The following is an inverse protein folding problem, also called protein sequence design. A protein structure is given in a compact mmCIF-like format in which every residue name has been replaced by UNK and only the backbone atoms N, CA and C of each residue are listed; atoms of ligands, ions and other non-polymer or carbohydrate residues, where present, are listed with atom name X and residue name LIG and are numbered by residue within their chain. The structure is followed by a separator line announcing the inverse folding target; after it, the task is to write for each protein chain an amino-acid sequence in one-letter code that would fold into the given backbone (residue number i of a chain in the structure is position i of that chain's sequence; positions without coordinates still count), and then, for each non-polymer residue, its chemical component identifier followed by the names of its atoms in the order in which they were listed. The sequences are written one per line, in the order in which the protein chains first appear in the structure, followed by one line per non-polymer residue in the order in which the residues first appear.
data_IF_939918435428
#
_entry.id   IF_939918435428
#
_cell.length_a   1.000
_cell.length_b   1.000
_cell.length_c   1.000
_cell.angle_alpha   90.00
_cell.angle_beta   90.00
_cell.angle_gamma   90.00
#
_symmetry.space_group_name_H-M   'P 1'
#
loop_
_entity.id
_entity.type
_entity.pdbx_description
1 polymer ?
#
# COMPACT_ATOMS: atom_id res chain seq x y z
N UNK A 1 22.84 -8.88 -31.83
CA UNK A 1 21.46 -8.13 -32.61
C UNK A 1 22.04 -7.81 -34.00
N UNK A 2 21.65 -8.52 -34.78
CA UNK A 2 21.85 -8.15 -36.65
C UNK A 2 20.72 -7.03 -36.67
N UNK A 3 21.49 -5.91 -37.64
CA UNK A 3 21.15 -4.96 -37.97
C UNK A 3 19.94 -4.82 -39.15
N UNK A 4 18.68 -4.40 -38.82
CA UNK A 4 17.35 -4.97 -39.23
C UNK A 4 17.15 -4.11 -41.13
N UNK A 5 18.14 -2.94 -40.95
CA UNK A 5 18.28 -2.11 -42.44
C UNK A 5 19.87 -1.89 -42.38
N UNK A 6 20.18 -1.93 -44.28
CA UNK A 6 21.37 -1.19 -44.03
C UNK A 6 21.16 -0.04 -45.26
N UNK A 7 21.36 1.10 -45.26
CA UNK A 7 21.41 1.70 -46.32
C UNK A 7 22.37 2.63 -46.84
N UNK A 8 22.74 3.20 -47.63
CA UNK A 8 23.42 4.08 -47.73
C UNK A 8 23.31 5.24 -47.19
N UNK A 9 24.56 5.86 -46.63
CA UNK A 9 24.39 7.37 -45.88
C UNK A 9 24.98 8.29 -46.01
N UNK A 10 24.86 9.34 -46.01
CA UNK A 10 25.87 10.88 -45.65
C UNK A 10 26.76 10.96 -44.68
N UNK A 11 27.31 10.74 -44.87
CA UNK A 11 29.19 11.11 -44.21
C UNK A 11 29.44 12.07 -42.81
N UNK A 12 28.15 12.57 -42.57
CA UNK A 12 28.47 13.20 -41.54
C UNK A 12 26.91 13.31 -40.44
N UNK A 13 26.30 12.00 -40.26
CA UNK A 13 25.22 11.87 -39.43
C UNK A 13 26.03 11.53 -37.58
N UNK A 14 25.64 12.22 -36.61
CA UNK A 14 26.15 11.09 -35.43
C UNK A 14 24.91 10.19 -35.51
N UNK A 15 25.22 9.23 -34.66
CA UNK A 15 23.89 8.27 -34.34
C UNK A 15 22.97 8.70 -33.74
N UNK A 16 21.44 8.48 -34.14
CA UNK A 16 20.59 9.07 -33.53
C UNK A 16 19.51 8.09 -33.01
N UNK A 17 18.78 8.41 -31.80
CA UNK A 17 17.55 7.90 -31.60
C UNK A 17 16.22 8.28 -31.27
N UNK A 18 15.49 7.48 -32.51
CA UNK A 18 14.06 8.64 -32.31
C UNK A 18 13.47 7.36 -31.68
N UNK A 19 12.12 7.91 -30.67
CA UNK A 19 10.87 7.12 -29.82
C UNK A 19 9.99 7.58 -30.92
N UNK A 20 9.39 6.55 -31.00
CA UNK A 20 7.47 7.08 -31.56
C UNK A 20 6.67 5.38 -30.92
N UNK A 21 6.06 5.98 -29.92
CA UNK A 21 5.24 5.88 -28.56
C UNK A 21 6.34 4.43 -27.87
N UNK A 22 6.32 3.30 -28.75
CA UNK A 22 6.74 1.79 -27.81
C UNK A 22 7.91 1.65 -29.03
N UNK A 23 7.89 2.03 -29.78
CA UNK A 23 8.86 2.34 -30.83
C UNK A 23 10.22 2.52 -31.05
N UNK A 24 11.29 2.10 -30.61
CA UNK A 24 12.98 3.07 -30.80
C UNK A 24 13.58 2.34 -31.73
N UNK A 25 13.72 3.27 -32.27
CA UNK A 25 14.93 3.39 -33.88
C UNK A 25 15.84 3.74 -33.59
N UNK A 26 16.93 2.83 -33.45
CA UNK A 26 18.36 3.46 -32.80
C UNK A 26 19.14 3.24 -34.65
N UNK A 27 19.88 4.25 -34.95
CA UNK A 27 20.41 4.28 -35.99
C UNK A 27 22.03 4.48 -35.75
N UNK A 28 22.70 3.37 -35.66
CA UNK A 28 24.41 3.42 -35.29
C UNK A 28 25.20 4.73 -36.30
N UNK A 29 26.36 5.49 -35.62
CA UNK A 29 26.83 6.03 -36.37
C UNK A 29 27.17 5.55 -37.88
N UNK A 30 27.68 5.86 -38.80
CA UNK A 30 27.91 5.76 -40.20
C UNK A 30 29.44 4.91 -40.32
N UNK A 31 29.34 3.99 -40.92
CA UNK A 31 30.82 3.07 -40.94
C UNK A 31 30.87 3.41 -42.59
N UNK A 32 31.96 3.63 -42.70
CA UNK A 32 33.39 3.76 -43.81
C UNK A 32 33.57 2.56 -44.00
N UNK A 33 33.25 2.36 -45.20
CA UNK A 33 33.86 0.70 -46.15
C UNK A 33 34.80 1.14 -46.68
N UNK A 34 35.92 0.11 -46.92
CA UNK A 34 37.24 0.52 -47.57
C UNK A 34 37.25 0.89 -48.83
N UNK A 35 36.13 0.88 -49.57
CA UNK A 35 35.69 1.54 -50.91
C UNK A 35 35.00 3.12 -50.61
N UNK A 36 35.44 3.60 -49.54
CA UNK A 36 34.93 5.34 -49.18
C UNK A 36 33.42 4.75 -49.09
N UNK A 37 32.43 4.17 -49.26
CA UNK A 37 31.30 3.83 -49.08
C UNK A 37 30.59 4.14 -47.66
N UNK A 38 29.75 4.89 -47.54
CA UNK A 38 29.10 5.40 -46.02
C UNK A 38 27.59 4.22 -45.99
N UNK A 39 28.04 3.15 -44.64
CA UNK A 39 26.93 2.78 -44.46
C UNK A 39 26.38 2.83 -43.04
N UNK A 40 25.08 2.89 -43.19
CA UNK A 40 24.11 2.95 -41.97
C UNK A 40 23.53 2.01 -41.51
N UNK A 41 23.63 1.69 -40.03
CA UNK A 41 22.37 0.44 -39.41
C UNK A 41 21.63 0.64 -38.84
N UNK A 42 20.36 0.61 -39.24
CA UNK A 42 19.47 0.91 -38.09
C UNK A 42 18.72 -0.31 -37.71
N UNK A 43 18.08 -0.39 -36.73
CA UNK A 43 17.51 -1.31 -35.35
C UNK A 43 16.10 -0.73 -34.74
N UNK A 44 15.26 -1.54 -34.21
CA UNK A 44 13.92 -1.03 -34.41
C UNK A 44 13.39 -2.41 -33.30
N UNK A 45 13.43 -1.48 -32.08
CA UNK A 45 12.74 -2.13 -30.70
C UNK A 45 11.84 -1.95 -30.51
N UNK A 46 10.82 -3.06 -30.52
CA UNK A 46 9.22 -2.75 -30.37
C UNK A 46 9.64 -3.20 -28.37
N UNK A 47 8.52 -2.21 -27.84
CA UNK A 47 9.05 -1.96 -26.20
C UNK A 47 7.35 -1.98 -25.90
N UNK A 48 6.21 -2.39 -26.76
CA UNK A 48 5.00 -2.77 -26.46
C UNK A 48 4.74 -3.70 -25.20
N UNK A 49 6.01 -5.12 -24.98
CA UNK A 49 5.69 -6.23 -24.61
C UNK A 49 6.23 -5.51 -22.94
N UNK A 50 6.98 -4.62 -23.10
CA UNK A 50 7.85 -4.27 -21.87
C UNK A 50 6.90 -3.32 -20.88
N UNK A 51 5.97 -2.58 -21.99
CA UNK A 51 5.07 -1.15 -21.34
C UNK A 51 3.85 -1.91 -20.72
N UNK A 52 3.37 -3.34 -21.59
CA UNK A 52 2.18 -4.00 -21.18
C UNK A 52 2.64 -4.98 -19.43
N UNK A 53 3.67 -5.28 -19.59
CA UNK A 53 4.03 -6.37 -18.68
C UNK A 53 4.33 -5.12 -17.27
N UNK A 54 4.60 -4.14 -17.37
CA UNK A 54 5.14 -3.17 -16.48
C UNK A 54 3.46 -2.43 -15.59
N UNK A 55 2.70 -2.32 -17.00
CA UNK A 55 1.01 -2.01 -16.46
C UNK A 55 0.34 -3.12 -15.70
N UNK A 56 0.74 -4.19 -16.33
CA UNK A 56 0.02 -5.41 -14.99
C UNK A 56 0.36 -5.49 -13.90
N UNK A 57 2.20 -5.36 -13.59
CA UNK A 57 2.83 -4.82 -11.99
C UNK A 57 2.40 -4.09 -11.31
N UNK A 58 2.11 -2.72 -12.28
CA UNK A 58 2.13 -1.69 -11.18
C UNK A 58 0.30 -2.04 -10.65
N UNK A 59 -0.39 -2.23 -11.94
CA UNK A 59 -2.00 -3.00 -11.23
C UNK A 59 -2.00 -3.91 -10.24
N UNK A 60 -0.87 -5.03 -10.36
CA UNK A 60 -1.04 -6.10 -9.28
C UNK A 60 -0.58 -5.19 -8.05
N UNK A 61 0.38 -4.40 -7.96
CA UNK A 61 1.09 -3.67 -6.67
C UNK A 61 -0.20 -2.79 -6.03
N UNK A 62 -1.09 -2.53 -6.90
CA UNK A 62 -1.86 -1.12 -6.50
C UNK A 62 -3.15 -2.20 -5.70
N UNK A 63 -3.42 -2.84 -6.40
CA UNK A 63 -4.48 -4.16 -5.61
C UNK A 63 -4.11 -4.78 -4.50
N UNK A 64 -2.91 -5.78 -4.51
CA UNK A 64 -2.03 -5.72 -3.42
C UNK A 64 -1.89 -4.50 -2.26
N UNK A 65 -1.65 -3.36 -2.33
CA UNK A 65 -1.34 -2.57 -1.06
C UNK A 65 -3.20 -1.84 -0.63
N UNK A 66 -3.93 -1.79 -1.81
CA UNK A 66 -5.93 -2.10 -1.40
C UNK A 66 -6.13 -2.72 -0.82
N UNK A 67 -5.96 -4.22 -0.85
CA UNK A 67 -6.55 -5.59 -0.01
C UNK A 67 -5.76 -5.06 1.10
N UNK A 68 -4.41 -5.18 1.14
CA UNK A 68 -3.55 -5.17 2.35
C UNK A 68 -3.85 -4.00 4.01
N UNK A 69 -4.52 -2.88 3.12
CA UNK A 69 -4.58 -2.10 3.46
C UNK A 69 -5.80 -1.78 4.53
N UNK A 70 -6.80 -2.80 3.18
CA UNK A 70 -8.52 -2.98 3.77
C UNK A 70 -8.37 -3.78 4.95
N UNK A 71 -7.72 -4.86 4.95
CA UNK A 71 -7.61 -5.82 5.81
C UNK A 71 -7.37 -5.58 7.06
N UNK A 72 -5.68 -4.77 7.19
CA UNK A 72 -4.99 -4.25 8.23
C UNK A 72 -6.28 -3.15 9.19
N UNK A 73 -6.82 -2.36 7.91
CA UNK A 73 -7.89 -2.03 8.94
C UNK A 73 -9.18 -2.13 9.41
N UNK A 74 -9.49 -3.36 8.88
CA UNK A 74 -10.56 -4.11 9.49
C UNK A 74 -9.89 -4.42 10.70
N UNK A 75 -8.91 -5.24 10.70
CA UNK A 75 -8.13 -5.74 11.92
C UNK A 75 -8.10 -4.93 13.07
N UNK A 76 -7.80 -4.00 12.79
CA UNK A 76 -7.43 -2.72 13.63
C UNK A 76 -9.05 -2.16 14.52
N UNK A 77 -9.63 -1.99 13.51
CA UNK A 77 -10.92 -1.82 13.53
C UNK A 77 -12.05 -3.03 14.62
N UNK A 78 -11.72 -4.19 14.64
CA UNK A 78 -12.26 -5.14 15.48
C UNK A 78 -11.48 -5.39 16.69
N UNK A 79 -9.98 -5.06 16.71
CA UNK A 79 -9.38 -4.72 18.34
C UNK A 79 -10.12 -3.82 18.87
N UNK A 80 -10.30 -2.34 18.02
CA UNK A 80 -10.31 -1.36 18.96
C UNK A 80 -11.87 -1.46 19.55
N UNK A 81 -13.11 -2.31 18.56
CA UNK A 81 -14.31 -2.73 18.75
C UNK A 81 -14.23 -3.49 20.37
N UNK A 82 -13.00 -4.56 20.51
CA UNK A 82 -13.30 -5.31 21.55
C UNK A 82 -12.73 -5.03 21.94
N UNK A 83 -11.21 -4.37 22.03
CA UNK A 83 -10.79 -3.74 23.66
C UNK A 83 -11.56 -2.67 24.15
N UNK A 84 -11.73 -1.61 23.77
CA UNK A 84 -12.24 -0.24 24.21
C UNK A 84 -13.79 -0.34 24.02
N UNK A 85 -14.46 -0.21 23.00
CA UNK A 85 -16.09 -0.17 22.80
C UNK A 85 -16.69 -0.91 23.50
N UNK A 86 -16.47 -2.10 23.29
CA UNK A 86 -17.10 -3.44 24.44
C UNK A 86 -16.76 -2.63 25.85
N UNK A 87 -15.48 -2.89 26.46
CA UNK A 87 -15.34 -2.29 27.86
C UNK A 87 -16.21 -1.40 28.25
N UNK A 88 -16.16 -0.21 27.57
CA UNK A 88 -16.83 1.22 27.85
C UNK A 88 -17.98 0.91 28.01
N UNK A 89 -18.60 -0.10 26.78
CA UNK A 89 -20.27 0.11 26.89
C UNK A 89 -20.65 -0.43 28.49
N UNK A 90 -20.09 -1.80 28.51
CA UNK A 90 -20.06 -2.77 29.74
C UNK A 90 -20.24 -1.36 31.37
N UNK A 91 -19.03 -0.37 31.18
CA UNK A 91 -18.82 0.27 32.17
C UNK A 91 -19.93 1.21 32.10
N UNK A 92 -20.22 2.24 31.18
CA UNK A 92 -21.75 2.84 31.47
C UNK A 92 -22.16 1.97 31.54
N UNK A 93 -22.90 1.15 31.16
CA UNK A 93 -24.58 0.68 31.31
C UNK A 93 -24.09 -0.09 32.97
N UNK A 94 -23.31 -0.06 33.78
CA UNK A 94 -23.13 -0.55 34.95
C UNK A 94 -23.06 1.17 36.05
N UNK A 95 -22.81 2.14 35.50
CA UNK A 95 -22.70 3.48 35.99
C UNK A 95 -24.12 3.78 36.14
N UNK A 96 -24.64 3.41 34.84
CA UNK A 96 -26.31 3.89 34.81
C UNK A 96 -26.95 2.74 35.88
N UNK A 97 -26.85 1.34 35.60
CA UNK A 97 -27.56 0.58 36.99
C UNK A 97 -27.56 0.89 38.02
N UNK A 98 -26.52 1.20 38.67
CA UNK A 98 -25.78 1.82 40.07
C UNK A 98 -26.38 3.48 40.08
N UNK A 99 -26.79 4.14 39.02
CA UNK A 99 -27.65 5.21 39.47
C UNK A 99 -29.33 5.49 39.09
N UNK A 100 -29.45 4.11 38.79
CA UNK A 100 -30.77 3.42 39.20
C UNK A 100 -31.12 2.71 40.55
N UNK A 101 -29.84 2.33 41.47
CA UNK A 101 -30.08 1.60 42.70
C UNK A 101 -30.19 -0.02 42.23
N UNK A 102 -29.72 -0.38 41.14
CA UNK A 102 -29.68 -1.79 41.33
C UNK A 102 -28.39 -2.23 41.61
N UNK A 103 -27.71 -3.32 41.95
CA UNK A 103 -26.78 -3.58 42.61
C UNK A 103 -25.75 -4.04 41.46
N UNK A 104 -24.73 -3.31 40.99
CA UNK A 104 -24.01 -4.08 40.13
C UNK A 104 -23.41 -5.15 40.16
N UNK A 105 -23.68 -6.09 38.86
CA UNK A 105 -23.45 -7.28 39.27
C UNK A 105 -21.58 -7.80 39.16
N UNK A 106 -21.55 -8.88 39.05
CA UNK A 106 -19.76 -8.82 39.81
C UNK A 106 -18.69 -8.87 38.57
N UNK A 107 -17.78 -7.97 39.51
CA UNK A 107 -16.43 -7.33 38.56
C UNK A 107 -16.14 -7.54 37.17
N UNK A 108 -15.90 -7.64 36.31
CA UNK A 108 -15.66 -7.55 34.85
C UNK A 108 -13.70 -7.66 34.92
N UNK A 109 -13.44 -9.02 34.33
CA UNK A 109 -11.79 -9.03 34.33
C UNK A 109 -11.38 -8.51 32.87
N UNK A 110 -11.11 -6.44 33.19
CA UNK A 110 -10.52 -6.37 31.94
C UNK A 110 -9.18 -6.21 31.66
N UNK A 111 -8.98 -6.81 30.31
CA UNK A 111 -7.15 -6.89 30.16
C UNK A 111 -6.71 -5.28 30.15
N UNK A 112 -7.23 -4.48 30.31
CA UNK A 112 -6.31 -3.10 30.31
C UNK A 112 -6.24 -2.46 31.70
N UNK A 113 -5.55 -2.22 32.11
CA UNK A 113 -4.68 -1.61 33.70
C UNK A 113 -5.48 -0.33 34.27
N UNK A 114 -6.15 0.45 32.74
CA UNK A 114 -6.52 1.39 32.80
C UNK A 114 -8.09 1.37 33.50
N UNK A 115 -8.75 0.18 32.51
CA UNK A 115 -10.53 0.05 32.91
C UNK A 115 -10.17 -0.77 34.50
N UNK A 116 -8.95 -1.59 34.75
CA UNK A 116 -9.40 -2.10 35.73
C UNK A 116 -8.76 -0.96 36.65
N UNK A 117 -8.26 -0.20 36.54
CA UNK A 117 -7.91 1.26 37.72
C UNK A 117 -9.29 1.90 38.03
N UNK A 118 -9.83 1.79 36.57
CA UNK A 118 -11.03 2.86 36.87
C UNK A 118 -12.34 2.10 37.43
N UNK A 119 -12.18 0.60 37.20
CA UNK A 119 -13.62 -0.23 38.18
C UNK A 119 -13.08 -0.43 39.60
N UNK A 120 -11.87 -0.53 40.30
CA UNK A 120 -11.36 -0.09 41.42
C UNK A 120 -11.72 1.53 42.02
N UNK A 121 -11.50 2.03 41.07
CA UNK A 121 -11.82 3.51 41.62
C UNK A 121 -13.75 3.65 41.79
N UNK A 122 -14.32 2.81 41.12
CA UNK A 122 -15.77 2.79 41.47
C UNK A 122 -16.23 1.86 42.33
N UNK A 123 -15.41 0.65 42.44
CA UNK A 123 -15.87 -0.22 43.73
C UNK A 123 -15.55 0.51 44.94
N UNK A 124 -14.52 1.42 45.02
CA UNK A 124 -13.66 1.81 46.52
C UNK A 124 -14.83 3.33 46.95
N UNK A 125 -15.74 3.59 46.00
CA UNK A 125 -16.53 5.18 46.06
C UNK A 125 -18.11 3.96 46.64
N UNK A 126 -18.00 2.86 46.10
CA UNK A 126 -19.39 2.27 46.74
C UNK A 126 -19.19 1.71 47.93
N UNK A 127 -18.09 1.39 48.47
CA UNK A 127 -17.80 0.97 49.87
C UNK A 127 -17.92 1.94 50.88
N UNK A 128 -18.03 3.20 50.02
CA UNK A 128 -17.19 4.39 50.75
C UNK A 128 -19.27 4.86 51.39
N UNK A 129 -20.34 5.01 50.13
CA UNK A 129 -21.51 4.98 50.32
C UNK A 129 -22.30 3.99 51.08
N UNK A 130 -22.27 2.75 51.40
CA UNK A 130 -22.93 1.63 51.84
C UNK A 130 -22.13 1.58 53.83
N UNK A 131 -21.01 1.97 53.50
CA UNK A 131 -20.38 2.37 55.27
C UNK A 131 -20.80 3.62 56.12
N UNK A 132 -21.28 4.77 55.27
CA UNK A 132 -22.07 5.76 55.83
C UNK A 132 -23.63 5.77 55.98
#
# INVERSE_FOLDING_TARGET
LQPTELHPGGASARGSSERHDTDLLFTAPPILDREGQTWLATMRFDLSPMKRESIRLIIDLVLAVLIGSAAFSLVVFVLIRRMLLQPLHEVTHRVEAFAEGREPGPLPEFETREMATLMNALDRARRVKVGA
#
